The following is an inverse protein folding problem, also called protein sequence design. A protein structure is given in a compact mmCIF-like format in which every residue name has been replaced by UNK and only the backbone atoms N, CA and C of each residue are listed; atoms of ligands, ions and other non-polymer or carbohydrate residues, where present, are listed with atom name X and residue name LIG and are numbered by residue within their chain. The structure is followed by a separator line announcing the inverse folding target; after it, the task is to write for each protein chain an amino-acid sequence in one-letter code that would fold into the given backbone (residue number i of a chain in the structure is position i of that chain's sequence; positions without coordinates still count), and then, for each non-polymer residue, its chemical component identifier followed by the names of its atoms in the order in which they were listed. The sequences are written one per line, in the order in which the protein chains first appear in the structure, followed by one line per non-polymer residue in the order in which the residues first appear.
data_IF_684191095267
#
_entry.id   IF_684191095267
#
_cell.length_a   1.000
_cell.length_b   1.000
_cell.length_c   1.000
_cell.angle_alpha   90.00
_cell.angle_beta   90.00
_cell.angle_gamma   90.00
#
_symmetry.space_group_name_H-M   'P 1'
#
loop_
_entity.id
_entity.type
_entity.pdbx_description
1 polymer ?
#
# COMPACT_ATOMS: atom_id res chain seq x y z
N UNK A 1 6.46 4.46 20.70
CA UNK A 1 4.99 4.92 20.28
C UNK A 1 4.38 4.26 18.79
N UNK A 2 3.52 3.72 19.31
CA UNK A 2 2.75 3.21 17.97
C UNK A 2 2.55 3.49 16.61
N UNK A 3 2.78 2.51 15.80
CA UNK A 3 2.79 2.90 14.26
C UNK A 3 1.28 2.68 13.69
N UNK A 4 0.58 3.41 12.83
CA UNK A 4 -0.53 3.30 12.10
C UNK A 4 -0.45 2.44 11.02
N UNK A 5 -1.18 2.17 10.66
CA UNK A 5 -0.71 0.67 9.35
C UNK A 5 -2.26 0.63 8.67
N UNK A 6 -1.91 0.83 7.28
CA UNK A 6 -3.13 0.17 6.38
C UNK A 6 -2.78 -1.00 5.76
N UNK A 7 -3.39 -2.22 5.43
CA UNK A 7 -3.48 -2.99 4.73
C UNK A 7 -4.63 -2.93 3.70
N UNK A 8 -3.87 -3.23 2.27
CA UNK A 8 -4.46 -2.98 0.97
C UNK A 8 -4.71 -4.08 0.12
N UNK A 9 -5.27 -4.29 -0.35
CA UNK A 9 -6.28 -5.55 -1.11
C UNK A 9 -7.27 -4.85 -2.27
N UNK A 10 -7.53 -5.86 -2.93
CA UNK A 10 -7.98 -5.73 -4.71
C UNK A 10 -7.53 -5.39 -5.46
N UNK A 11 -7.43 -4.20 -6.67
CA UNK A 11 -6.63 -3.46 -7.53
C UNK A 11 -5.94 -2.55 -7.15
N UNK A 12 -4.53 -2.55 -7.90
CA UNK A 12 -3.50 -1.17 -7.91
C UNK A 12 -4.44 0.45 -7.49
N UNK A 13 -5.58 0.77 -8.65
CA UNK A 13 -6.61 1.45 -8.60
C UNK A 13 -7.04 1.71 -7.30
N UNK A 14 -7.59 0.81 -6.82
CA UNK A 14 -8.53 0.82 -5.45
C UNK A 14 -6.97 1.20 -4.66
N UNK A 15 -5.92 0.84 -4.39
CA UNK A 15 -4.82 1.26 -3.25
C UNK A 15 -4.71 2.52 -3.19
N UNK A 16 -4.29 2.94 -4.49
CA UNK A 16 -4.04 4.40 -4.99
C UNK A 16 -5.34 4.74 -4.32
N UNK A 17 -6.36 4.87 -4.88
CA UNK A 17 -7.74 5.81 -3.93
C UNK A 17 -7.44 5.36 -2.80
N UNK A 18 -7.53 4.53 -2.12
CA UNK A 18 -7.23 4.92 -0.41
C UNK A 18 -5.95 5.77 0.19
N UNK A 19 -4.78 5.31 -0.52
CA UNK A 19 -4.02 5.59 0.34
C UNK A 19 -3.42 7.52 -0.53
N UNK A 20 -4.40 7.83 -1.68
CA UNK A 20 -4.58 9.39 -1.43
C UNK A 20 -5.31 10.17 -0.71
N UNK A 21 -6.38 8.98 0.22
CA UNK A 21 -7.23 9.65 1.41
C UNK A 21 -6.18 9.63 2.50
N UNK A 22 -5.03 8.64 2.90
CA UNK A 22 -4.71 8.23 4.26
C UNK A 22 -3.49 8.31 4.32
N UNK A 23 -2.69 8.78 3.34
CA UNK A 23 -1.30 8.51 3.13
C UNK A 23 -0.64 9.46 4.25
N UNK A 24 -1.19 11.09 4.55
CA UNK A 24 -0.61 12.04 5.62
C UNK A 24 -0.97 11.13 7.29
N UNK A 25 -1.32 10.37 7.33
CA UNK A 25 -2.18 9.79 8.76
C UNK A 25 -1.29 8.23 8.81
N UNK A 26 -1.15 6.89 7.92
CA UNK A 26 -0.64 6.06 8.18
C UNK A 26 0.77 6.30 8.05
N UNK A 27 1.62 5.74 8.66
CA UNK A 27 3.06 5.26 9.19
C UNK A 27 3.39 3.99 7.78
N UNK A 28 2.36 3.06 7.59
CA UNK A 28 2.79 1.52 7.01
C UNK A 28 1.84 1.25 6.27
N UNK A 29 1.96 0.70 4.57
CA UNK A 29 0.79 0.94 4.33
C UNK A 29 1.65 -0.88 3.60
N UNK A 30 0.81 -1.90 4.21
CA UNK A 30 0.75 -3.62 3.58
C UNK A 30 -0.05 -3.68 2.64
N UNK A 31 0.98 -4.25 1.45
CA UNK A 31 0.44 -5.35 0.66
C UNK A 31 0.03 -6.35 0.85
N UNK A 32 -1.69 -6.56 0.75
CA UNK A 32 -1.95 -7.84 0.90
C UNK A 32 -1.84 -8.83 -0.35
N UNK A 33 -2.18 -10.22 0.38
CA UNK A 33 -2.59 -11.34 -1.00
C UNK A 33 -3.02 -10.93 -2.09
N UNK A 34 -4.18 -10.12 -2.00
CA UNK A 34 -5.04 -9.95 -2.84
C UNK A 34 -4.68 -9.11 -4.35
N UNK A 35 -4.00 -8.20 -3.60
CA UNK A 35 -3.37 -6.84 -4.23
C UNK A 35 -2.39 -7.41 -5.03
N UNK A 36 -1.31 -8.31 -4.11
CA UNK A 36 -0.23 -8.84 -4.88
C UNK A 36 -0.70 -9.78 -6.30
N UNK A 37 -1.76 -10.93 -5.77
CA UNK A 37 -2.14 -11.77 -6.62
C UNK A 37 -2.68 -11.34 -8.19
N UNK A 38 -3.46 -10.13 -8.18
CA UNK A 38 -3.89 -9.48 -9.11
C UNK A 38 -2.75 -8.57 -9.90
N UNK A 39 -2.18 -8.09 -9.02
CA UNK A 39 -1.34 -6.93 -10.14
C UNK A 39 0.37 -7.58 -9.96
N UNK A 40 0.58 -8.68 -8.93
CA UNK A 40 2.14 -9.10 -8.99
C UNK A 40 3.00 -7.93 -8.69
N UNK A 41 4.20 -7.83 -8.02
CA UNK A 41 5.20 -7.09 -7.60
C UNK A 41 5.14 -5.40 -8.08
N UNK A 42 4.35 -5.12 -9.28
CA UNK A 42 4.46 -3.93 -9.67
C UNK A 42 3.71 -2.85 -9.10
N UNK A 43 2.51 -3.96 -8.61
CA UNK A 43 1.72 -2.86 -7.88
C UNK A 43 2.76 -2.35 -6.37
N UNK A 44 3.88 -3.10 -5.95
CA UNK A 44 4.57 -2.40 -4.89
C UNK A 44 5.84 -1.33 -5.57
N UNK A 45 6.00 -1.17 -6.59
CA UNK A 45 7.15 -0.15 -7.18
C UNK A 45 6.14 0.83 -7.61
N UNK A 46 4.69 0.46 -8.25
CA UNK A 46 4.03 1.66 -8.41
C UNK A 46 3.83 2.80 -6.89
N UNK A 47 3.38 2.04 -5.84
CA UNK A 47 2.90 2.39 -4.50
C UNK A 47 4.37 3.27 -3.90
N UNK A 48 5.41 2.42 -4.15
CA UNK A 48 7.01 3.16 -3.38
C UNK A 48 7.19 4.39 -4.24
N UNK A 49 6.72 4.61 -5.38
CA UNK A 49 7.08 5.73 -6.49
C UNK A 49 6.40 6.91 -6.01
N UNK A 50 5.07 6.31 -5.25
CA UNK A 50 3.69 7.25 -5.35
C UNK A 50 3.91 8.24 -4.27
N UNK A 51 4.12 7.46 -3.27
CA UNK A 51 4.23 7.41 -1.81
C UNK A 51 5.28 7.02 -1.31
N UNK A 52 6.35 7.90 -1.39
CA UNK A 52 7.66 7.57 -0.70
C UNK A 52 7.93 7.46 0.38
N UNK A 53 6.75 8.47 1.23
CA UNK A 53 6.92 9.04 2.60
C UNK A 53 5.93 8.17 3.43
N UNK A 54 5.28 6.91 3.14
CA UNK A 54 5.02 5.55 3.81
C UNK A 54 5.65 4.27 3.24
N UNK A 55 6.11 3.70 4.79
CA UNK A 55 6.53 2.40 4.08
C UNK A 55 5.67 1.55 4.14
N UNK A 56 6.14 0.67 2.98
CA UNK A 56 5.64 -0.52 1.98
C UNK A 56 6.33 -1.62 3.17
N UNK A 57 5.11 -2.04 3.87
CA UNK A 57 5.22 -3.66 4.27
C UNK A 57 4.45 -4.71 3.17
N UNK A 58 5.75 -5.53 2.59
CA UNK A 58 5.55 -6.94 1.84
C UNK A 58 5.29 -7.84 2.44
N UNK A 59 3.71 -8.26 3.00
CA UNK A 59 3.25 -9.90 3.23
C UNK A 59 2.43 -10.80 2.58
N UNK A 60 3.71 -11.25 1.87
CA UNK A 60 2.55 -12.29 0.80
C UNK A 60 2.13 -13.49 1.18
#
# INVERSE_FOLDING_TARGET
MAKLQIALDGTLVQAMAVLEQVASIVDIAEIGTLLVYREGIHAARHLSNRFPEVQLLADF
#
